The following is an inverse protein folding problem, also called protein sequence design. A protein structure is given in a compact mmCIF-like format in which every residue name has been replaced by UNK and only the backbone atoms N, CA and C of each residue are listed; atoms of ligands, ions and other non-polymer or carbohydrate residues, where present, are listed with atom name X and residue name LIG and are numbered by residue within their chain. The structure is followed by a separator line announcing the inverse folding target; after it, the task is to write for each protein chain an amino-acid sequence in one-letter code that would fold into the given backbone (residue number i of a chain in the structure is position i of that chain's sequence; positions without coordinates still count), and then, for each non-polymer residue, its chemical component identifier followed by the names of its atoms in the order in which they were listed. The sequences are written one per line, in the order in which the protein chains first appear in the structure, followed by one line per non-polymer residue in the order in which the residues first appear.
data_IF_024527723008
#
_entry.id   IF_024527723008
#
_cell.length_a   1.000
_cell.length_b   1.000
_cell.length_c   1.000
_cell.angle_alpha   90.00
_cell.angle_beta   90.00
_cell.angle_gamma   90.00
#
_symmetry.space_group_name_H-M   'P 1'
#
loop_
_entity.id
_entity.type
_entity.pdbx_description
1 polymer ?
#
# COMPACT_ATOMS: atom_id res chain seq x y z
N UNK A 1 14.66 22.13 8.91
CA UNK A 1 13.43 22.64 8.72
C UNK A 1 13.08 22.78 10.42
N UNK A 2 12.95 23.97 11.10
CA UNK A 2 12.61 23.84 12.40
C UNK A 2 11.23 23.42 12.88
N UNK A 3 10.73 22.47 13.66
CA UNK A 3 9.27 21.80 14.23
C UNK A 3 8.36 22.96 14.86
N UNK A 4 7.57 22.64 14.15
CA UNK A 4 6.65 23.95 14.14
C UNK A 4 5.52 23.00 15.49
N UNK A 5 5.36 23.65 16.86
CA UNK A 5 4.47 23.11 17.98
C UNK A 5 3.12 23.43 17.88
N UNK A 6 2.65 22.61 18.56
CA UNK A 6 1.54 22.26 18.02
C UNK A 6 0.51 23.51 18.09
N UNK A 7 1.14 24.44 19.63
CA UNK A 7 0.73 25.82 19.79
C UNK A 7 0.55 26.26 18.79
N UNK A 8 1.50 26.58 17.77
CA UNK A 8 2.40 27.63 17.06
C UNK A 8 1.50 27.02 15.56
N UNK A 9 0.52 26.37 15.21
CA UNK A 9 -0.07 26.39 14.58
C UNK A 9 -1.06 27.22 13.84
N UNK A 10 -1.38 27.81 13.07
CA UNK A 10 -2.33 28.59 12.90
C UNK A 10 -3.82 28.04 12.35
N UNK A 11 -4.29 27.42 13.32
CA UNK A 11 -5.58 26.61 13.37
C UNK A 11 -6.22 27.10 14.52
N UNK A 12 -7.34 27.57 14.82
CA UNK A 12 -8.22 28.06 16.09
C UNK A 12 -8.13 26.58 16.69
N UNK A 13 -8.79 26.26 18.68
CA UNK A 13 -8.84 25.22 18.76
C UNK A 13 -10.41 25.08 18.42
N UNK A 14 -10.85 23.75 18.82
CA UNK A 14 -11.87 23.30 19.17
C UNK A 14 -12.97 22.89 17.30
N UNK A 15 -11.38 22.96 16.57
CA UNK A 15 -12.38 23.43 15.00
C UNK A 15 -11.58 22.35 14.47
N UNK A 16 -12.63 21.46 13.67
CA UNK A 16 -12.02 20.32 12.60
C UNK A 16 -11.34 21.41 11.43
N UNK A 17 -10.30 20.45 11.04
CA UNK A 17 -9.65 20.55 9.91
C UNK A 17 -9.04 19.57 9.28
N UNK A 18 -9.23 19.41 7.99
CA UNK A 18 -8.69 18.54 6.98
C UNK A 18 -6.89 18.69 6.90
N UNK A 19 -6.08 18.03 7.12
CA UNK A 19 -4.84 17.47 7.25
C UNK A 19 -4.25 16.36 6.01
N UNK A 20 -3.55 17.19 5.11
CA UNK A 20 -2.85 15.76 4.69
C UNK A 20 -1.22 15.60 4.57
N UNK A 21 -0.73 14.21 5.01
CA UNK A 21 0.44 13.76 5.72
C UNK A 21 1.54 13.64 4.00
N UNK A 22 1.99 15.17 3.54
CA UNK A 22 2.78 14.99 2.65
C UNK A 22 4.29 14.10 2.38
N UNK A 23 4.84 14.04 3.99
CA UNK A 23 6.00 13.35 4.05
C UNK A 23 5.72 12.87 5.10
N UNK A 24 6.94 11.72 5.13
CA UNK A 24 6.67 10.94 6.87
C UNK A 24 8.48 10.22 7.12
N UNK A 25 8.37 10.91 8.42
CA UNK A 25 10.12 10.60 8.73
C UNK A 25 9.81 9.87 10.26
N UNK A 26 10.79 9.21 10.93
CA UNK A 26 10.54 8.18 12.12
C UNK A 26 10.11 8.99 12.86
N UNK A 27 10.30 10.00 13.71
CA UNK A 27 9.46 10.81 14.27
C UNK A 27 9.03 11.84 14.03
N UNK A 28 8.58 12.65 12.89
CA UNK A 28 7.61 14.04 12.67
C UNK A 28 7.15 13.76 10.93
N UNK A 29 6.62 14.41 10.52
CA UNK A 29 5.82 14.51 9.69
C UNK A 29 5.71 16.02 8.84
N UNK A 30 5.62 15.97 7.69
CA UNK A 30 5.60 17.48 6.88
C UNK A 30 3.84 17.45 6.50
N UNK A 31 2.43 17.90 7.04
CA UNK A 31 1.50 18.44 6.89
C UNK A 31 0.92 19.34 6.12
N UNK A 32 0.05 19.15 5.41
CA UNK A 32 -0.81 20.33 4.83
C UNK A 32 -1.73 20.57 5.46
N UNK A 33 -2.00 21.96 5.60
CA UNK A 33 -3.43 22.15 6.70
C UNK A 33 -3.86 23.32 6.03
N UNK A 34 -5.12 23.49 5.20
CA UNK A 34 -5.62 24.73 4.63
C UNK A 34 -4.46 25.09 3.47
N UNK A 35 -3.95 24.17 2.96
CA UNK A 35 -3.02 24.65 1.42
C UNK A 35 -1.59 25.36 2.29
N UNK A 36 -1.57 25.20 3.22
CA UNK A 36 -0.22 25.71 4.12
C UNK A 36 0.34 24.25 5.00
N UNK A 37 1.90 24.05 4.20
CA UNK A 37 3.01 23.03 4.82
C UNK A 37 3.18 23.34 6.17
N UNK A 38 3.63 22.45 7.20
CA UNK A 38 3.96 22.59 8.08
C UNK A 38 5.18 21.11 8.96
N UNK A 39 5.97 21.41 9.51
CA UNK A 39 6.75 20.17 9.46
C UNK A 39 6.30 20.24 11.57
N UNK A 40 5.76 18.91 12.09
CA UNK A 40 5.13 18.90 13.13
C UNK A 40 6.05 17.41 13.71
N UNK A 41 6.26 17.18 14.98
CA UNK A 41 6.01 16.05 15.41
C UNK A 41 5.52 15.09 15.42
N UNK A 42 5.29 13.96 15.32
CA UNK A 42 4.10 12.65 15.28
C UNK A 42 3.61 12.62 16.65
N UNK A 43 2.44 13.21 16.80
CA UNK A 43 1.49 13.36 17.84
C UNK A 43 1.71 12.02 18.55
N UNK A 44 1.81 11.74 19.96
CA UNK A 44 2.14 10.56 20.72
C UNK A 44 1.05 10.21 21.63
N UNK A 45 -0.51 10.70 21.14
CA UNK A 45 -1.53 10.38 22.43
C UNK A 45 -2.63 9.82 21.62
N UNK A 46 -3.14 9.20 22.43
CA UNK A 46 -4.08 7.70 22.25
C UNK A 46 -4.96 8.10 21.10
N UNK A 47 -5.04 8.92 20.90
CA UNK A 47 -5.99 9.49 18.80
C UNK A 47 -5.19 9.02 18.17
N UNK A 48 -3.86 8.53 18.32
CA UNK A 48 -2.89 8.53 16.88
C UNK A 48 -1.89 7.20 16.88
N UNK A 49 -2.38 6.56 18.43
CA UNK A 49 -1.27 5.38 18.51
C UNK A 49 -1.74 4.33 17.97
N UNK A 50 -2.58 3.95 17.42
CA UNK A 50 -3.49 3.15 16.34
C UNK A 50 -3.51 3.66 15.26
N UNK A 51 -3.14 4.66 14.45
CA UNK A 51 -3.08 5.26 13.21
C UNK A 51 -2.54 4.86 12.52
N UNK A 52 -2.44 4.45 10.98
CA UNK A 52 -1.54 3.96 10.30
C UNK A 52 -1.10 5.04 9.22
N UNK A 53 -0.06 5.56 10.02
CA UNK A 53 0.57 6.48 9.18
C UNK A 53 1.08 6.64 7.50
N UNK A 54 0.55 7.21 6.51
CA UNK A 54 1.56 6.70 5.24
C UNK A 54 1.68 8.49 4.26
N UNK A 55 2.35 8.35 3.77
CA UNK A 55 2.09 9.31 2.61
C UNK A 55 1.37 9.16 1.67
N UNK A 56 0.71 10.94 1.67
CA UNK A 56 -0.99 11.41 0.66
C UNK A 56 -1.95 10.53 1.93
N UNK A 57 -1.76 10.33 3.16
CA UNK A 57 -3.00 10.02 4.45
C UNK A 57 -3.51 11.64 4.36
N UNK A 58 -4.70 11.79 3.95
CA UNK A 58 -5.75 12.63 4.76
C UNK A 58 -6.76 12.58 5.69
N UNK A 59 -6.35 12.90 6.87
CA UNK A 59 -7.48 13.10 7.74
C UNK A 59 -8.02 13.99 8.54
N UNK A 60 -9.43 13.83 9.26
CA UNK A 60 -9.81 15.16 9.90
C UNK A 60 -8.86 15.26 11.53
N UNK A 61 -8.74 16.45 11.35
CA UNK A 61 -7.65 16.62 12.60
C UNK A 61 -8.57 18.06 13.47
N UNK A 62 -8.22 18.07 15.37
CA UNK A 62 -9.07 19.26 15.73
C UNK A 62 -7.51 19.53 17.12
N UNK A 63 -7.22 20.97 17.06
CA UNK A 63 -6.45 21.27 17.99
C UNK A 63 -7.03 21.18 19.37
N UNK A 64 -6.89 20.83 20.26
CA UNK A 64 -7.19 20.78 21.55
C UNK A 64 -6.22 21.80 22.66
N UNK A 65 -7.12 22.52 23.97
CA UNK A 65 -6.13 22.32 25.18
C UNK A 65 -6.19 21.77 26.15
N UNK A 66 -5.24 21.27 26.53
CA UNK A 66 -5.66 20.90 28.45
C UNK A 66 -4.39 21.68 29.00
N UNK A 67 -4.84 21.21 30.34
CA UNK A 67 -4.37 21.56 31.38
C UNK A 67 -3.44 20.51 32.19
N UNK A 68 -2.16 20.30 32.49
CA UNK A 68 -1.75 19.65 33.40
C UNK A 68 -1.68 20.67 34.98
N UNK A 69 -2.33 20.70 35.66
CA UNK A 69 -1.42 21.96 36.93
C UNK A 69 -1.86 22.84 36.29
N UNK A 70 -0.82 24.01 36.39
CA UNK A 70 -0.93 25.59 36.20
C UNK A 70 -0.51 25.62 34.63
N UNK A 71 -0.08 24.38 33.79
CA UNK A 71 -0.03 24.73 32.38
C UNK A 71 -0.49 23.99 31.71
N UNK A 72 -0.96 25.26 30.69
CA UNK A 72 -1.79 24.67 29.24
C UNK A 72 -0.42 24.47 28.19
N UNK A 73 -1.33 23.28 27.88
CA UNK A 73 -0.82 22.56 26.56
C UNK A 73 -2.00 22.39 25.13
N UNK A 74 -1.07 22.07 24.11
CA UNK A 74 -1.94 22.10 22.94
C UNK A 74 -1.97 20.46 22.10
N UNK A 75 -2.56 19.84 22.27
CA UNK A 75 -2.43 18.55 21.75
C UNK A 75 -3.07 18.70 20.48
N UNK A 76 -2.85 17.83 19.09
CA UNK A 76 -3.14 17.45 18.09
C UNK A 76 -4.23 16.27 18.03
N UNK A 77 -5.78 15.78 18.30
CA UNK A 77 -6.54 14.89 18.03
C UNK A 77 -6.58 14.43 16.59
N UNK A 78 -6.75 12.73 16.34
CA UNK A 78 -7.10 12.50 14.83
C UNK A 78 -8.47 11.97 15.41
N UNK A 79 -9.23 12.43 14.30
CA UNK A 79 -10.97 12.28 14.34
C UNK A 79 -11.14 10.85 13.30
N UNK A 80 -10.94 11.23 12.17
CA UNK A 80 -11.05 9.66 11.02
C UNK A 80 -9.94 10.58 9.85
N UNK A 81 -9.77 9.50 9.08
CA UNK A 81 -9.35 9.39 7.34
C UNK A 81 -10.45 9.58 6.58
N UNK A 82 -9.68 9.96 5.26
CA UNK A 82 -10.76 9.86 4.11
C UNK A 82 -10.51 8.81 3.27
N UNK A 83 -11.48 7.43 4.19
CA UNK A 83 -10.88 5.89 3.46
C UNK A 83 -10.94 5.63 1.94
N UNK A 84 -11.00 6.79 1.24
CA UNK A 84 -10.91 6.90 -0.20
C UNK A 84 -9.53 6.61 -0.75
N UNK A 85 -8.61 7.31 0.30
CA UNK A 85 -7.02 7.13 -0.50
C UNK A 85 -6.18 6.19 0.07
N UNK A 86 -6.43 4.94 0.84
CA UNK A 86 -5.62 3.88 1.23
C UNK A 86 -6.07 2.85 0.44
N UNK A 87 -7.44 2.19 0.17
CA UNK A 87 -7.36 1.15 -0.40
C UNK A 87 -7.32 1.26 -2.09
N UNK A 88 -7.24 2.31 -2.30
CA UNK A 88 -6.49 2.53 -4.29
C UNK A 88 -4.85 2.00 -3.88
N UNK A 89 -4.43 2.30 -2.83
CA UNK A 89 -2.67 2.08 -3.10
C UNK A 89 -2.61 0.75 -2.65
N UNK A 90 -2.72 0.07 -1.43
CA UNK A 90 -2.55 -1.16 -1.10
C UNK A 90 -3.32 -2.15 -1.98
N UNK A 91 -3.98 -2.05 -2.90
CA UNK A 91 -4.91 -2.64 -3.96
C UNK A 91 -3.71 -2.70 -4.94
N UNK A 92 -3.24 -1.26 -5.31
CA UNK A 92 -2.20 -1.33 -6.16
C UNK A 92 -1.09 -1.98 -5.83
N UNK A 93 -0.51 -2.18 -4.41
CA UNK A 93 0.94 -3.13 -4.67
C UNK A 93 0.70 -4.54 -4.40
N UNK A 94 -0.68 -5.05 -3.57
CA UNK A 94 -1.20 -5.69 -4.26
C UNK A 94 -1.21 -6.51 -5.16
N UNK A 95 -1.93 -5.93 -5.87
CA UNK A 95 -2.12 -6.44 -7.29
C UNK A 95 -0.51 -6.25 -8.32
N UNK A 96 -0.07 -5.28 -8.03
CA UNK A 96 1.10 -5.48 -8.59
C UNK A 96 2.33 -6.62 -8.02
N UNK A 97 2.49 -6.45 -6.76
CA UNK A 97 3.07 -7.86 -6.02
C UNK A 97 2.30 -9.15 -6.85
N UNK A 98 0.98 -9.42 -7.10
CA UNK A 98 0.13 -10.53 -7.22
C UNK A 98 0.71 -10.64 -8.80
N UNK A 99 0.28 -9.52 -9.80
CA UNK A 99 0.69 -9.45 -11.01
C UNK A 99 2.26 -9.58 -11.36
N UNK A 100 3.02 -9.25 -10.66
CA UNK A 100 4.55 -9.79 -10.44
C UNK A 100 5.06 -10.95 -10.30
N UNK A 101 4.29 -11.62 -9.33
CA UNK A 101 4.20 -12.91 -8.59
C UNK A 101 3.43 -14.03 -9.57
N UNK A 102 2.76 -13.49 -10.63
CA UNK A 102 1.83 -14.57 -11.34
C UNK A 102 2.38 -14.66 -12.92
N UNK A 103 2.82 -13.26 -13.42
CA UNK A 103 3.75 -12.84 -14.79
C UNK A 103 4.30 -13.78 -15.22
N UNK A 104 5.41 -14.38 -14.40
CA UNK A 104 6.11 -15.48 -14.43
C UNK A 104 6.05 -16.63 -14.73
N UNK A 105 4.56 -17.09 -14.16
CA UNK A 105 3.90 -18.30 -14.63
C UNK A 105 3.15 -18.44 -15.88
N UNK A 106 2.87 -17.02 -16.56
CA UNK A 106 1.95 -16.86 -17.75
C UNK A 106 3.28 -16.67 -18.55
N UNK A 107 4.45 -16.55 -18.46
CA UNK A 107 5.57 -15.78 -19.18
C UNK A 107 6.15 -17.89 -19.57
N UNK A 108 6.19 -18.62 -18.39
CA UNK A 108 6.38 -20.42 -18.73
C UNK A 108 5.97 -20.59 -19.38
N UNK A 109 4.22 -20.52 -19.49
CA UNK A 109 3.44 -21.13 -20.10
C UNK A 109 3.16 -20.48 -21.37
N UNK A 110 4.11 -19.53 -22.04
CA UNK A 110 3.70 -18.43 -23.37
C UNK A 110 2.47 -17.84 -23.68
N UNK A 111 2.08 -17.47 -22.58
CA UNK A 111 0.84 -17.37 -22.69
C UNK A 111 0.39 -16.00 -22.07
N UNK A 112 -0.86 -14.77 -22.61
CA UNK A 112 -1.42 -13.46 -22.13
C UNK A 112 -1.04 -14.09 -20.64
N UNK A 113 -1.09 -12.79 -19.65
CA UNK A 113 -2.14 -12.84 -18.87
C UNK A 113 -3.64 -12.49 -18.68
N UNK A 114 -4.44 -12.48 -19.92
CA UNK A 114 -5.56 -12.45 -20.25
C UNK A 114 -6.28 -13.90 -21.02
N UNK A 115 -4.96 -14.94 -20.53
CA UNK A 115 -5.26 -15.88 -21.35
C UNK A 115 -6.46 -16.55 -20.58
N UNK A 116 -7.65 -17.42 -21.32
CA UNK A 116 -8.09 -18.55 -20.42
C UNK A 116 -8.23 -19.77 -20.44
N UNK A 117 -8.80 -19.95 -19.24
CA UNK A 117 -8.20 -21.27 -18.72
C UNK A 117 -7.80 -22.29 -20.02
N UNK A 118 -8.53 -22.07 -21.02
CA UNK A 118 -8.71 -23.29 -22.28
C UNK A 118 -7.20 -22.91 -23.27
N UNK A 119 -7.20 -21.89 -22.96
CA UNK A 119 -5.71 -21.22 -24.08
C UNK A 119 -4.40 -21.56 -22.62
N UNK A 120 -4.78 -21.60 -21.96
CA UNK A 120 -3.49 -21.95 -20.61
C UNK A 120 -2.97 -23.49 -20.82
N UNK A 121 -4.34 -24.39 -20.81
CA UNK A 121 -4.72 -25.65 -21.03
C UNK A 121 -4.02 -26.21 -21.78
N UNK A 122 -4.09 -25.22 -23.19
CA UNK A 122 -3.51 -25.68 -24.81
C UNK A 122 -2.13 -25.46 -24.36
N UNK A 123 -1.82 -24.64 -24.00
CA UNK A 123 -0.08 -24.08 -24.12
C UNK A 123 0.60 -25.20 -23.40
N UNK A 124 0.69 -25.48 -22.42
CA UNK A 124 0.93 -26.64 -21.13
C UNK A 124 0.80 -27.96 -21.90
N UNK A 125 -0.10 -28.35 -22.52
CA UNK A 125 -0.22 -29.62 -23.18
C UNK A 125 0.90 -29.15 -24.25
N UNK A 126 0.71 -28.54 -25.55
CA UNK A 126 1.92 -28.06 -26.73
C UNK A 126 3.56 -28.09 -25.48
N UNK A 127 3.69 -27.74 -25.05
CA UNK A 127 5.33 -27.67 -24.55
C UNK A 127 5.15 -28.57 -23.66
N UNK A 128 4.48 -29.59 -22.68
CA UNK A 128 5.07 -30.94 -22.72
C UNK A 128 5.24 -31.73 -24.12
N UNK A 129 4.37 -31.55 -24.65
CA UNK A 129 4.48 -32.21 -26.03
C UNK A 129 6.29 -32.01 -26.46
N UNK A 130 6.41 -30.55 -26.34
CA UNK A 130 7.76 -30.56 -27.19
C UNK A 130 9.13 -30.87 -26.15
N UNK A 131 8.83 -31.11 -25.06
CA UNK A 131 9.76 -31.64 -24.05
C UNK A 131 9.28 -33.00 -23.74
N UNK A 132 8.65 -33.88 -24.48
CA UNK A 132 8.72 -35.45 -24.25
C UNK A 132 9.55 -36.13 -25.11
N UNK A 133 10.53 -36.68 -24.90
CA UNK A 133 11.26 -37.79 -25.39
C UNK A 133 11.80 -38.06 -26.74
N UNK A 134 11.08 -37.38 -27.77
CA UNK A 134 11.15 -37.90 -28.95
C UNK A 134 11.94 -37.34 -29.62
N UNK A 135 12.44 -36.42 -29.36
CA UNK A 135 13.30 -34.94 -29.98
C UNK A 135 14.90 -34.94 -28.99
N UNK A 136 15.92 -35.42 -29.29
CA UNK A 136 17.46 -35.15 -28.65
C UNK A 136 17.30 -34.34 -27.46
N UNK A 137 17.87 -35.29 -26.19
CA UNK A 137 18.11 -34.80 -25.21
C UNK A 137 18.02 -34.63 -23.88
N UNK A 138 17.29 -35.29 -22.90
CA UNK A 138 17.46 -35.08 -22.07
C UNK A 138 17.71 -33.90 -21.36
N UNK A 139 16.95 -32.06 -21.98
CA UNK A 139 17.19 -31.17 -21.06
C UNK A 139 16.15 -31.13 -20.00
N UNK A 140 16.54 -30.85 -18.53
CA UNK A 140 15.95 -31.23 -17.17
C UNK A 140 14.12 -30.17 -17.37
N UNK A 141 13.58 -31.06 -17.24
CA UNK A 141 11.95 -30.60 -17.50
C UNK A 141 12.55 -29.48 -16.46
N UNK A 142 12.23 -27.58 -17.08
CA UNK A 142 11.72 -27.28 -16.09
C UNK A 142 10.61 -27.29 -15.34
N UNK A 143 11.06 -27.81 -13.84
CA UNK A 143 10.21 -27.95 -12.57
C UNK A 143 9.03 -26.86 -12.74
N UNK A 144 9.20 -25.57 -12.99
CA UNK A 144 8.39 -24.92 -13.63
C UNK A 144 7.29 -24.53 -14.09
N UNK A 145 7.33 -25.95 -15.14
CA UNK A 145 5.83 -25.68 -16.08
C UNK A 145 4.52 -26.32 -15.56
N UNK A 146 4.94 -27.41 -15.32
CA UNK A 146 3.93 -27.74 -14.37
C UNK A 146 3.52 -27.18 -12.69
N UNK A 147 4.65 -26.29 -12.53
CA UNK A 147 4.19 -25.53 -11.06
C UNK A 147 3.23 -24.35 -11.66
N UNK A 148 4.10 -23.71 -13.06
CA UNK A 148 2.78 -22.76 -13.54
C UNK A 148 1.79 -23.07 -13.62
N UNK A 149 1.15 -24.55 -14.63
CA UNK A 149 -0.33 -24.83 -14.57
C UNK A 149 -1.03 -24.98 -13.64
N UNK A 150 -0.45 -25.57 -12.10
CA UNK A 150 -1.48 -25.83 -11.04
C UNK A 150 -1.80 -24.51 -10.30
N UNK A 151 -0.83 -23.40 -10.31
CA UNK A 151 -1.23 -22.19 -10.14
C UNK A 151 -2.19 -21.29 -11.09
N UNK A 152 -1.85 -21.40 -11.78
CA UNK A 152 -2.94 -20.46 -13.01
C UNK A 152 -4.13 -21.42 -13.14
N UNK A 153 -4.53 -22.65 -12.70
CA UNK A 153 -5.68 -23.49 -12.87
C UNK A 153 -6.51 -23.17 -11.34
N UNK A 154 -5.91 -22.98 -10.32
CA UNK A 154 -6.37 -22.59 -9.24
C UNK A 154 -6.83 -21.09 -9.10
N UNK A 155 -6.36 -20.19 -10.07
CA UNK A 155 -6.56 -18.60 -10.11
C UNK A 155 -7.40 -18.53 -11.27
N UNK A 156 -8.11 -19.68 -11.86
CA UNK A 156 -8.78 -19.43 -13.24
C UNK A 156 -10.11 -20.05 -12.60
N UNK A 157 -10.43 -21.06 -11.24
CA UNK A 157 -11.57 -21.65 -11.11
C UNK A 157 -12.24 -20.69 -10.75
#
# INVERSE_FOLDING_TARGET
MKTTNFRDLPISYNKKYTMTINKLYRLSMVVSINGRRFYISIPKNSSWIHVTLYEGLVCTVIKEQYFSGEREYAKLTFIESNENTYYEKENNYKEAAMYSSFTKYYEVLECSIDASLLTIKKNYKTLIRQYHYDTLASKDLPKDINEAYQILKRLNT
#
